data_IF_044323319018
#
_entry.id   IF_044323319018
#
_cell.length_a   1.000
_cell.length_b   1.000
_cell.length_c   1.000
_cell.angle_alpha   90.00
_cell.angle_beta   90.00
_cell.angle_gamma   90.00
#
_symmetry.space_group_name_H-M   'P 1'
#
loop_
_entity.id
_entity.type
_entity.pdbx_description
1 polymer ?
#
# COMPACT_ATOMS: atom_id res chain seq x y z
N UNK A 1 -4.83 22.57 -18.32
CA UNK A 1 -3.90 21.60 -18.23
C UNK A 1 -4.34 20.17 -17.45
N UNK A 2 -4.14 18.92 -18.27
CA UNK A 2 -4.68 18.08 -17.59
C UNK A 2 -3.64 16.94 -16.84
N UNK A 3 -3.49 16.56 -15.92
CA UNK A 3 -2.82 15.26 -15.15
C UNK A 3 -1.50 15.36 -15.58
N UNK A 4 -0.61 14.45 -16.21
CA UNK A 4 0.75 14.21 -16.75
C UNK A 4 1.46 15.61 -17.02
N UNK A 5 0.47 16.57 -17.50
CA UNK A 5 1.21 18.20 -18.37
C UNK A 5 1.30 19.09 -17.14
N UNK A 6 0.40 18.65 -16.01
CA UNK A 6 0.46 19.74 -14.95
C UNK A 6 1.27 19.02 -13.79
N UNK A 7 1.74 17.93 -13.44
CA UNK A 7 2.91 17.23 -13.11
C UNK A 7 4.20 17.96 -13.55
N UNK A 8 4.52 18.11 -15.13
CA UNK A 8 5.56 18.02 -15.77
C UNK A 8 5.53 19.70 -15.34
N UNK A 9 5.02 20.58 -15.75
CA UNK A 9 4.82 22.12 -15.62
C UNK A 9 5.35 22.26 -14.07
N UNK A 10 4.99 21.76 -12.72
CA UNK A 10 5.10 21.71 -11.36
C UNK A 10 6.53 21.50 -11.30
N UNK A 11 6.80 20.21 -11.96
CA UNK A 11 8.18 19.82 -11.88
C UNK A 11 9.45 20.80 -12.61
N UNK A 12 9.21 21.61 -13.76
CA UNK A 12 10.16 22.19 -14.61
C UNK A 12 10.01 23.67 -13.78
N UNK A 13 8.54 23.89 -12.96
CA UNK A 13 8.44 24.95 -11.72
C UNK A 13 10.07 24.77 -11.04
N UNK A 14 9.80 23.34 -9.97
CA UNK A 14 10.35 23.20 -8.89
C UNK A 14 11.94 23.21 -8.95
N UNK A 15 12.63 23.06 -10.41
CA UNK A 15 13.54 22.21 -10.76
C UNK A 15 14.55 23.99 -11.19
N UNK A 16 13.77 24.92 -11.86
CA UNK A 16 13.76 26.31 -12.21
C UNK A 16 14.73 27.23 -11.15
N UNK A 17 16.00 27.11 -12.14
CA UNK A 17 16.95 28.36 -11.42
C UNK A 17 17.89 27.93 -10.08
N UNK A 18 17.36 25.89 -10.82
CA UNK A 18 18.75 25.44 -9.71
C UNK A 18 19.01 25.77 -7.83
N UNK A 19 17.92 25.38 -7.16
CA UNK A 19 17.39 25.40 -5.53
C UNK A 19 18.48 24.88 -5.18
N UNK A 20 19.02 25.03 -4.05
CA UNK A 20 20.07 24.68 -2.88
C UNK A 20 19.34 23.19 -2.23
N UNK A 21 17.80 23.45 -2.41
CA UNK A 21 17.00 22.15 -1.45
C UNK A 21 15.85 22.02 -2.49
N UNK A 22 15.70 21.30 -2.78
CA UNK A 22 14.31 20.40 -3.43
C UNK A 22 13.56 19.71 -2.66
N UNK A 23 12.44 19.73 -2.47
CA UNK A 23 11.34 19.09 -1.80
C UNK A 23 10.36 18.67 -2.74
N UNK A 24 9.91 17.54 -2.50
CA UNK A 24 9.06 16.77 -3.33
C UNK A 24 8.27 15.65 -2.88
N UNK A 25 7.22 15.66 -3.04
CA UNK A 25 5.98 14.66 -2.14
C UNK A 25 5.08 14.05 -3.60
N UNK A 26 5.41 12.22 -3.79
CA UNK A 26 5.03 11.74 -4.19
C UNK A 26 5.23 12.24 -6.06
N UNK A 27 6.77 12.37 -6.40
CA UNK A 27 6.79 13.00 -7.47
C UNK A 27 6.69 11.72 -9.02
N UNK A 28 6.94 11.21 -8.64
CA UNK A 28 6.13 9.93 -9.55
C UNK A 28 5.26 9.97 -10.07
N UNK A 29 4.01 10.09 -9.34
CA UNK A 29 2.69 9.94 -9.43
C UNK A 29 2.41 10.43 -11.22
N UNK A 30 1.08 10.14 -11.80
CA UNK A 30 1.03 10.66 -12.42
C UNK A 30 1.90 10.84 -13.96
N UNK A 31 3.19 10.16 -13.59
CA UNK A 31 4.09 10.00 -14.33
C UNK A 31 4.24 9.22 -15.88
N UNK A 32 4.86 9.19 -17.00
CA UNK A 32 5.12 8.23 -17.50
C UNK A 32 6.36 7.19 -17.15
N UNK A 33 6.41 6.43 -17.77
CA UNK A 33 8.15 5.31 -17.39
C UNK A 33 9.08 6.41 -17.68
N UNK A 34 9.15 6.43 -19.25
CA UNK A 34 10.29 7.75 -19.36
C UNK A 34 10.63 9.39 -18.80
N UNK A 35 9.16 9.46 -18.49
CA UNK A 35 9.50 10.85 -17.40
C UNK A 35 10.12 10.05 -15.90
N UNK A 36 9.54 9.05 -15.60
CA UNK A 36 10.47 9.22 -14.33
C UNK A 36 11.71 8.71 -14.37
N UNK A 37 12.40 7.84 -15.30
CA UNK A 37 13.34 7.82 -15.83
C UNK A 37 14.32 8.59 -16.22
N UNK A 38 13.63 9.61 -16.75
CA UNK A 38 14.54 11.03 -16.60
C UNK A 38 14.78 11.55 -14.86
N UNK A 39 13.36 11.90 -14.45
CA UNK A 39 13.92 12.29 -13.47
C UNK A 39 14.81 11.52 -12.56
N UNK A 40 15.10 10.33 -12.21
CA UNK A 40 15.88 9.08 -11.59
C UNK A 40 17.13 9.80 -11.90
N UNK A 41 17.32 9.74 -13.22
CA UNK A 41 18.95 9.83 -14.04
C UNK A 41 19.39 11.35 -13.55
N UNK A 42 18.27 12.71 -13.29
CA UNK A 42 18.60 14.17 -13.33
C UNK A 42 18.71 14.39 -11.30
N UNK A 43 17.67 13.40 -10.61
CA UNK A 43 17.88 13.75 -9.55
C UNK A 43 19.54 12.71 -8.81
N UNK A 44 19.49 11.61 -9.52
CA UNK A 44 21.13 11.09 -9.07
C UNK A 44 21.94 11.48 -9.12
N UNK A 45 22.08 12.75 -10.85
CA UNK A 45 23.14 13.73 -10.71
C UNK A 45 23.03 14.85 -9.92
N UNK A 46 22.16 15.26 -9.18
CA UNK A 46 22.24 16.34 -8.43
C UNK A 46 22.75 16.83 -7.71
N UNK A 47 23.44 17.72 -8.04
CA UNK A 47 24.63 18.49 -6.69
C UNK A 47 23.69 18.74 -5.39
N UNK A 48 23.21 19.34 -5.44
CA UNK A 48 21.83 20.26 -4.54
C UNK A 48 21.43 19.28 -3.33
N UNK A 49 20.56 19.55 -2.75
CA UNK A 49 20.30 18.41 -1.30
C UNK A 49 18.74 18.42 -1.99
N UNK A 50 18.26 17.32 -2.07
CA UNK A 50 17.08 16.56 -2.33
C UNK A 50 16.18 16.10 -1.02
N UNK A 51 15.05 16.45 -1.20
CA UNK A 51 13.98 15.54 0.08
C UNK A 51 13.21 15.31 -0.70
N UNK A 52 12.61 13.42 -0.45
CA UNK A 52 11.73 13.41 -1.51
C UNK A 52 10.89 12.28 -0.53
N UNK A 53 9.66 12.37 -0.78
CA UNK A 53 9.00 11.22 -0.27
C UNK A 53 7.93 10.25 -0.74
N UNK A 54 8.45 9.30 -1.48
CA UNK A 54 7.52 8.12 -2.22
C UNK A 54 7.69 6.92 -1.94
N UNK A 55 6.00 6.31 -2.67
CA UNK A 55 6.07 4.55 -2.37
C UNK A 55 7.24 3.73 -3.49
N UNK A 56 6.87 4.63 -4.63
CA UNK A 56 8.18 4.01 -5.62
C UNK A 56 9.44 3.38 -4.83
N UNK A 57 9.48 1.94 -4.36
CA UNK A 57 11.10 1.74 -3.52
C UNK A 57 11.89 1.54 -5.01
N UNK A 58 11.76 1.78 -6.61
CA UNK A 58 13.06 1.74 -7.65
C UNK A 58 13.09 3.05 -7.58
N UNK A 59 12.27 3.87 -7.61
CA UNK A 59 12.73 5.42 -7.22
C UNK A 59 13.51 5.90 -6.34
N UNK A 60 13.37 5.40 -5.24
CA UNK A 60 13.98 5.92 -3.57
C UNK A 60 15.50 5.03 -4.06
N UNK A 61 15.19 3.53 -4.74
CA UNK A 61 16.78 3.17 -4.37
C UNK A 61 17.80 3.94 -5.58
N UNK A 62 17.09 4.27 -6.71
CA UNK A 62 17.89 5.07 -7.47
C UNK A 62 18.41 6.50 -7.09
N UNK A 63 17.81 6.98 -6.45
CA UNK A 63 17.72 8.73 -5.91
C UNK A 63 18.61 8.62 -4.77
N UNK A 64 18.21 7.99 -3.82
CA UNK A 64 18.27 8.36 -2.36
C UNK A 64 19.94 7.83 -1.47
N UNK A 65 20.86 8.69 -1.19
CA UNK A 65 21.69 7.98 -0.35
C UNK A 65 21.28 8.25 0.91
N UNK A 66 20.09 8.39 1.53
CA UNK A 66 19.76 8.64 3.02
C UNK A 66 18.45 7.83 3.50
N UNK A 67 17.96 7.28 4.05
CA UNK A 67 16.51 7.20 4.55
C UNK A 67 16.28 8.07 5.97
N UNK A 68 15.32 8.81 6.12
CA UNK A 68 14.64 9.17 6.87
C UNK A 68 13.40 8.32 7.40
N UNK A 69 13.46 7.18 8.50
CA UNK A 69 12.14 6.85 8.91
C UNK A 69 11.43 7.69 9.89
N UNK A 70 9.77 7.91 9.41
CA UNK A 70 9.05 8.19 10.31
C UNK A 70 7.93 6.88 11.33
N UNK A 71 8.46 6.78 12.20
CA UNK A 71 7.75 5.78 13.27
C UNK A 71 7.99 5.94 14.84
N UNK A 72 6.60 5.48 15.15
CA UNK A 72 6.71 6.01 16.68
C UNK A 72 6.19 7.55 17.21
N UNK A 73 6.27 8.02 16.19
CA UNK A 73 6.68 9.61 16.47
C UNK A 73 7.82 9.84 16.17
N UNK A 74 8.93 9.32 15.93
CA UNK A 74 10.26 10.06 16.00
C UNK A 74 10.65 9.63 14.56
N UNK A 75 11.85 10.54 14.39
CA UNK A 75 12.66 10.40 13.06
C UNK A 75 13.72 9.56 12.81
N UNK A 76 13.95 8.57 12.46
CA UNK A 76 15.23 7.74 12.94
C UNK A 76 15.99 8.13 11.22
N UNK A 77 17.00 8.41 11.11
CA UNK A 77 17.75 8.58 10.28
C UNK A 77 18.89 7.54 9.73
N UNK A 78 19.30 6.81 8.48
CA UNK A 78 19.35 5.47 8.19
C UNK A 78 20.40 5.96 6.75
N UNK A 79 21.52 5.90 6.80
CA UNK A 79 22.46 5.92 5.40
C UNK A 79 22.15 4.68 4.90
N UNK A 80 22.72 5.02 3.51
CA UNK A 80 22.06 4.19 2.64
C UNK A 80 20.66 3.88 1.85
N UNK A 81 20.51 3.63 0.98
CA UNK A 81 19.42 2.63 -0.17
C UNK A 81 17.89 2.73 0.67
N UNK A 82 16.81 2.68 -0.12
CA UNK A 82 15.53 2.68 0.37
C UNK A 82 15.82 0.72 1.06
N UNK A 83 16.49 -0.26 -0.40
CA UNK A 83 16.32 -2.02 0.10
C UNK A 83 17.61 -1.99 1.64
N UNK A 84 18.70 -1.32 1.25
CA UNK A 84 19.55 -1.50 2.44
C UNK A 84 18.72 -1.09 4.23
N UNK A 85 18.16 0.08 3.59
CA UNK A 85 17.15 0.43 5.26
C UNK A 85 16.38 -0.28 5.40
N UNK A 86 15.70 -1.30 4.56
CA UNK A 86 14.60 -2.27 4.79
C UNK A 86 14.60 -3.66 4.64
N UNK A 87 15.70 -4.26 4.59
CA UNK A 87 16.64 -5.55 4.97
C UNK A 87 17.00 -5.34 6.23
N UNK A 88 17.97 -3.94 6.61
CA UNK A 88 18.49 -3.97 7.76
C UNK A 88 17.46 -3.65 8.97
N UNK A 89 16.18 -2.71 8.94
CA UNK A 89 15.08 -3.17 9.62
C UNK A 89 14.38 -4.17 9.89
N UNK A 90 14.42 -5.01 8.95
CA UNK A 90 13.57 -6.37 9.03
C UNK A 90 14.49 -7.16 10.21
N UNK A 91 16.06 -7.13 9.80
CA UNK A 91 16.75 -8.01 10.67
C UNK A 91 16.99 -7.42 12.03
N UNK A 92 16.72 -5.82 12.21
CA UNK A 92 16.80 -5.52 13.67
C UNK A 92 15.58 -6.02 14.26
N UNK A 93 14.39 -5.87 13.55
CA UNK A 93 13.34 -6.21 13.99
C UNK A 93 13.30 -7.61 14.61
N UNK A 94 13.49 -8.90 13.60
CA UNK A 94 13.73 -9.63 14.09
C UNK A 94 14.84 -10.08 15.29
N UNK A 95 15.88 -9.72 15.39
CA UNK A 95 17.03 -9.88 16.38
C UNK A 95 15.92 -9.12 17.73
N UNK A 96 15.31 -7.99 18.14
CA UNK A 96 14.50 -7.77 18.95
C UNK A 96 13.68 -8.53 18.96
N UNK A 97 12.81 -9.30 18.53
CA UNK A 97 11.74 -10.12 18.43
C UNK A 97 12.28 -11.38 19.44
N UNK A 98 13.75 -12.31 19.14
CA UNK A 98 14.27 -13.34 19.16
C UNK A 98 14.42 -12.64 20.87
N UNK A 99 15.47 -11.47 20.89
CA UNK A 99 15.81 -11.34 22.08
C UNK A 99 14.65 -11.04 23.37
N UNK A 100 13.84 -10.37 22.88
CA UNK A 100 12.47 -10.54 23.82
C UNK A 100 11.84 -11.71 24.32
N UNK A 101 12.03 -12.61 23.22
CA UNK A 101 11.32 -13.98 23.70
C UNK A 101 12.23 -14.90 24.34
N UNK A 102 13.47 -14.79 24.60
CA UNK A 102 14.15 -15.36 25.52
C UNK A 102 14.43 -14.73 26.86
N UNK A 103 14.08 -13.17 26.77
CA UNK A 103 13.71 -12.41 27.87
C UNK A 103 12.66 -13.07 28.92
N UNK A 104 11.42 -13.04 28.17
CA UNK A 104 10.02 -13.50 28.43
C UNK A 104 10.48 -14.75 29.34
N UNK A 105 11.08 -16.01 28.06
CA UNK A 105 10.95 -17.61 28.68
C UNK A 105 11.95 -17.06 29.86
N UNK A 106 13.09 -16.16 30.30
CA UNK A 106 13.91 -16.01 31.47
C UNK A 106 13.29 -15.62 32.42
N UNK A 107 12.37 -14.01 31.97
CA UNK A 107 11.54 -14.23 33.02
C UNK A 107 10.27 -15.07 34.04
N UNK A 108 9.77 -16.08 32.46
CA UNK A 108 8.69 -17.05 33.06
C UNK A 108 9.58 -18.10 34.36
N UNK A 109 10.97 -18.50 34.04
CA UNK A 109 11.79 -19.04 34.69
C UNK A 109 11.74 -18.48 36.19
N UNK A 110 12.26 -17.58 36.56
CA UNK A 110 12.49 -16.84 37.35
C UNK A 110 11.01 -16.92 38.58
N UNK A 111 9.88 -16.31 37.60
CA UNK A 111 8.75 -16.29 38.40
C UNK A 111 8.33 -17.54 38.78
N UNK A 112 8.19 -18.76 38.57
CA UNK A 112 7.34 -20.04 38.52
C UNK A 112 8.62 -20.55 39.90
N UNK A 113 10.23 -20.10 39.76
CA UNK A 113 10.66 -20.22 40.91
C UNK A 113 10.70 -19.54 42.03
N UNK A 114 10.38 -18.29 42.08
CA UNK A 114 9.59 -17.42 42.60
C UNK A 114 8.69 -18.39 43.42
N UNK A 115 7.69 -18.40 42.84
CA UNK A 115 6.39 -18.95 43.06
C UNK A 115 6.46 -20.21 43.64
N UNK A 116 7.52 -21.04 43.44
CA UNK A 116 7.73 -22.45 44.33
C UNK A 116 8.21 -22.17 45.70
N UNK A 117 8.79 -21.15 45.76
CA UNK A 117 10.04 -21.39 46.99
C UNK A 117 9.42 -20.09 47.75
N UNK A 118 8.82 -18.91 47.38
CA UNK A 118 8.87 -17.66 48.33
C UNK A 118 8.33 -17.91 49.67
N UNK A 119 7.66 -18.52 49.94
CA UNK A 119 7.50 -19.70 51.56
C UNK A 119 8.26 -20.38 52.11
N UNK A 120 9.77 -20.74 51.49
CA UNK A 120 10.57 -21.43 52.24
C UNK A 120 11.53 -20.23 53.02
N UNK A 121 11.88 -20.78 54.41
CA UNK A 121 12.57 -19.50 54.67
C UNK A 121 14.02 -19.48 54.63
N UNK A 122 14.67 -20.77 54.04
CA UNK A 122 15.87 -21.31 53.74
C UNK A 122 16.40 -20.78 52.46
N UNK A 123 15.30 -20.72 51.37
CA UNK A 123 15.44 -19.93 49.93
C UNK A 123 14.96 -18.48 49.77
N UNK A 124 14.57 -18.14 50.95
CA UNK A 124 13.75 -16.29 50.73
C UNK A 124 14.76 -15.77 50.10
N UNK A 125 16.10 -15.34 50.48
CA UNK A 125 17.24 -14.90 50.26
C UNK A 125 17.47 -15.38 48.50
N UNK A 126 17.33 -16.33 48.08
CA UNK A 126 17.28 -16.76 46.69
C UNK A 126 16.26 -15.84 45.51
N UNK A 127 15.18 -16.06 46.21
CA UNK A 127 13.63 -15.65 45.86
C UNK A 127 13.75 -14.01 45.66
N UNK A 128 14.26 -13.39 46.42
CA UNK A 128 14.79 -11.83 46.66
C UNK A 128 16.09 -11.66 45.83
N UNK A 129 17.09 -12.60 45.46
CA UNK A 129 17.86 -12.10 44.78
C UNK A 129 17.38 -12.48 43.29
N UNK A 130 16.40 -13.16 42.75
CA UNK A 130 15.74 -13.67 41.45
C UNK A 130 14.62 -12.52 40.88
N UNK A 131 13.72 -12.06 41.98
CA UNK A 131 13.25 -10.96 42.06
C UNK A 131 13.61 -9.16 41.40
N UNK A 132 14.84 -9.56 42.00
CA UNK A 132 16.12 -8.26 41.65
C UNK A 132 16.83 -8.41 40.09
N UNK A 133 16.46 -9.79 39.81
CA UNK A 133 17.32 -10.12 38.21
C UNK A 133 15.61 -9.64 37.81
N UNK A 134 14.74 -10.47 38.15
CA UNK A 134 13.12 -9.62 37.02
C UNK A 134 13.50 -8.15 36.55
N UNK A 135 13.54 -7.58 37.90
CA UNK A 135 13.93 -6.38 37.54
C UNK A 135 14.57 -5.15 37.16
N UNK A 136 15.71 -6.05 36.13
CA UNK A 136 17.36 -5.53 35.30
C UNK A 136 16.66 -6.52 34.15
N UNK A 137 15.93 -7.47 33.96
CA UNK A 137 15.42 -7.63 33.02
C UNK A 137 14.63 -6.48 31.98
N UNK A 138 15.19 -5.85 30.65
CA UNK A 138 15.36 -5.29 29.63
C UNK A 138 14.10 -5.93 28.73
N UNK A 139 13.22 -6.31 29.10
CA UNK A 139 12.20 -6.88 28.32
C UNK A 139 11.22 -5.46 27.29
N UNK A 140 11.86 -4.62 26.29
CA UNK A 140 11.78 -3.82 25.68
C UNK A 140 10.22 -3.77 25.21
N UNK A 141 9.22 -3.14 25.36
CA UNK A 141 7.71 -3.28 24.88
C UNK A 141 7.99 -3.26 23.50
N UNK A 142 7.90 -4.52 22.62
CA UNK A 142 7.43 -4.30 21.45
C UNK A 142 6.82 -3.38 21.10
N UNK A 143 6.35 -2.08 20.97
CA UNK A 143 5.37 -1.67 20.04
C UNK A 143 5.06 -1.91 18.82
N UNK A 144 3.80 -2.88 18.43
CA UNK A 144 3.46 -2.86 17.19
C UNK A 144 4.15 -1.80 16.12
N UNK A 145 4.89 -2.09 15.39
CA UNK A 145 4.70 -0.84 14.08
C UNK A 145 3.14 -0.03 13.68
N UNK A 146 3.71 1.15 13.76
CA UNK A 146 2.52 2.06 13.05
C UNK A 146 2.06 1.63 12.14
N UNK A 147 2.95 0.83 11.21
CA UNK A 147 3.10 0.37 9.59
C UNK A 147 1.74 -0.55 9.78
N UNK A 148 0.70 -0.54 9.76
CA UNK A 148 -0.10 -1.53 9.36
C UNK A 148 -0.31 -2.12 7.74
N UNK A 149 -0.75 -3.29 7.22
CA UNK A 149 -0.88 -3.21 6.06
C UNK A 149 -2.17 -3.72 5.93
N UNK A 150 -3.56 -3.26 5.13
CA UNK A 150 -4.46 -4.18 4.53
C UNK A 150 -4.48 -5.14 4.66
N UNK A 151 -5.49 -6.47 5.37
CA UNK A 151 -5.25 -7.69 4.52
C UNK A 151 -6.52 -8.40 3.73
N UNK A 152 -6.32 -7.64 2.24
CA UNK A 152 -7.03 -8.31 1.31
C UNK A 152 -7.00 -9.71 1.09
N UNK A 153 -8.36 -10.59 1.59
CA UNK A 153 -8.50 -11.45 1.06
C UNK A 153 -9.35 -11.90 0.31
N UNK A 154 -9.12 -12.27 -0.70
CA UNK A 154 -9.95 -12.95 -2.13
C UNK A 154 -10.63 -14.34 -1.88
N UNK A 155 -11.92 -14.72 -1.36
CA UNK A 155 -12.34 -15.96 -1.33
C UNK A 155 -13.35 -16.42 -2.81
N UNK A 156 -12.89 -17.34 -3.23
CA UNK A 156 -13.43 -17.49 -4.36
C UNK A 156 -15.03 -18.33 -4.26
N UNK A 157 -16.27 -17.51 -4.79
CA UNK A 157 -17.65 -18.20 -4.52
C UNK A 157 -17.05 -20.10 -5.30
N UNK A 158 -16.76 -19.75 -6.38
CA UNK A 158 -16.62 -20.83 -7.18
C UNK A 158 -15.52 -20.47 -8.63
N UNK A 159 -14.44 -21.56 -8.90
CA UNK A 159 -13.55 -21.38 -9.45
C UNK A 159 -13.72 -21.07 -10.90
N UNK A 160 -12.80 -20.31 -11.49
CA UNK A 160 -12.91 -19.59 -12.86
C UNK A 160 -12.22 -20.71 -14.10
N UNK A 161 -13.20 -20.53 -14.95
CA UNK A 161 -12.88 -21.40 -15.90
C UNK A 161 -11.32 -21.20 -16.54
N UNK A 162 -10.71 -21.70 -17.73
CA UNK A 162 -9.59 -21.78 -17.97
C UNK A 162 -9.94 -20.38 -18.80
N UNK A 163 -10.67 -20.05 -19.67
CA UNK A 163 -10.35 -18.69 -20.46
C UNK A 163 -11.39 -17.29 -19.39
N UNK A 164 -10.47 -16.27 -19.23
CA UNK A 164 -11.11 -15.50 -18.40
C UNK A 164 -11.72 -14.15 -19.37
N UNK A 165 -11.03 -14.03 -20.13
CA UNK A 165 -11.39 -12.73 -21.61
C UNK A 165 -10.36 -13.03 -22.38
N UNK A 166 -11.44 -12.84 -23.75
CA UNK A 166 -10.94 -12.61 -25.12
C UNK A 166 -11.43 -11.52 -25.82
N UNK A 167 -9.95 -10.47 -26.18
CA UNK A 167 -10.41 -9.33 -27.09
C UNK A 167 -9.84 -9.63 -28.49
N UNK A 168 -10.09 -9.59 -29.54
CA UNK A 168 -10.17 -9.22 -30.84
C UNK A 168 -10.55 -7.98 -31.44
N UNK A 169 -9.55 -7.67 -32.19
CA UNK A 169 -9.10 -6.11 -32.89
C UNK A 169 -10.16 -5.17 -32.66
N UNK A 170 -10.04 -4.92 -31.02
CA UNK A 170 -10.47 -3.92 -30.84
C UNK A 170 -9.17 -2.46 -30.68
N UNK A 171 -10.66 -1.49 -31.16
CA UNK A 171 -9.76 -0.37 -31.35
C UNK A 171 -10.87 1.11 -30.86
N UNK A 172 -9.95 2.10 -30.35
CA UNK A 172 -10.46 3.06 -29.74
C UNK A 172 -9.96 4.77 -30.40
N UNK A 173 -10.98 5.44 -30.33
CA UNK A 173 -10.72 7.02 -30.19
C UNK A 173 -11.42 7.83 -29.42
N UNK A 174 -10.86 8.76 -29.04
CA UNK A 174 -11.16 10.52 -28.07
C UNK A 174 -11.50 11.45 -28.44
N UNK A 175 -12.19 12.21 -29.03
CA UNK A 175 -12.51 13.50 -30.11
C UNK A 175 -11.71 13.70 -31.19
N UNK A 176 -11.62 11.94 -32.15
CA UNK A 176 -10.80 11.75 -33.33
C UNK A 176 -8.91 11.58 -33.01
N UNK A 177 -8.64 12.05 -31.91
CA UNK A 177 -7.69 10.86 -31.38
C UNK A 177 -7.55 9.34 -31.07
N UNK A 178 -6.85 8.59 -32.26
CA UNK A 178 -6.93 7.18 -31.66
C UNK A 178 -5.96 6.90 -31.16
N UNK A 179 -6.42 6.51 -29.89
CA UNK A 179 -5.88 6.05 -28.81
C UNK A 179 -5.25 4.57 -28.57
N UNK A 180 -5.75 3.63 -29.56
CA UNK A 180 -5.22 2.21 -30.01
C UNK A 180 -5.77 1.76 -30.91
N UNK A 181 -5.50 0.52 -31.52
CA UNK A 181 -6.08 0.25 -32.98
C UNK A 181 -5.92 -0.99 -32.83
N UNK A 182 -6.66 -2.30 -33.20
CA UNK A 182 -6.23 -3.66 -33.47
C UNK A 182 -5.93 -4.37 -32.34
N UNK A 183 -6.10 -3.85 -31.26
CA UNK A 183 -5.54 -4.58 -29.99
C UNK A 183 -6.45 -6.16 -29.85
N UNK A 184 -5.68 -7.44 -29.51
CA UNK A 184 -5.68 -8.55 -29.61
C UNK A 184 -5.56 -9.13 -28.27
N UNK A 185 -5.85 -9.60 -27.18
CA UNK A 185 -5.64 -9.87 -25.90
C UNK A 185 -6.28 -11.15 -25.94
N UNK A 186 -5.89 -12.43 -25.54
CA UNK A 186 -6.77 -13.52 -25.01
C UNK A 186 -5.85 -13.54 -23.41
N UNK A 187 -6.87 -14.31 -22.17
CA UNK A 187 -6.56 -13.97 -21.07
C UNK A 187 -6.53 -15.51 -20.52
N UNK A 188 -5.65 -16.33 -19.85
CA UNK A 188 -5.79 -17.69 -19.20
C UNK A 188 -6.20 -17.10 -17.46
N UNK A 189 -6.85 -18.50 -17.27
CA UNK A 189 -6.94 -18.47 -15.55
C UNK A 189 -5.13 -18.19 -15.19
N UNK A 190 -5.34 -17.52 -13.83
CA UNK A 190 -4.30 -17.27 -13.07
C UNK A 190 -3.16 -16.37 -13.77
N UNK A 191 -3.03 -15.94 -15.25
CA UNK A 191 -2.63 -14.55 -15.66
C UNK A 191 -2.67 -13.08 -15.11
N UNK A 192 -1.40 -12.96 -14.96
CA UNK A 192 -1.11 -11.31 -14.64
C UNK A 192 -0.79 -10.71 -15.48
N UNK A 193 -1.53 -9.70 -16.11
CA UNK A 193 -0.77 -8.86 -17.31
C UNK A 193 -0.50 -7.05 -16.74
N UNK A 194 0.30 -6.64 -17.16
CA UNK A 194 0.63 -5.39 -17.26
C UNK A 194 0.11 -4.51 -18.68
N UNK A 195 -0.59 -3.68 -18.82
CA UNK A 195 -0.86 -2.87 -19.56
C UNK A 195 0.17 -1.42 -19.82
N UNK A 196 1.28 -1.21 -20.89
CA UNK A 196 2.06 0.04 -20.45
C UNK A 196 1.82 0.43 -22.01
N UNK A 197 1.17 1.98 -21.91
CA UNK A 197 1.35 2.98 -22.89
C UNK A 197 1.97 4.38 -21.81
N UNK A 198 2.13 5.11 -23.27
CA UNK A 198 2.98 6.31 -23.14
C UNK A 198 1.53 7.36 -23.14
N UNK A 199 0.24 7.31 -23.26
CA UNK A 199 -0.90 7.68 -23.20
C UNK A 199 -2.10 6.44 -22.07
N UNK A 200 -1.78 7.88 -21.25
CA UNK A 200 -3.06 7.05 -20.05
C UNK A 200 -4.26 6.61 -20.69
N UNK A 201 -4.69 7.81 -21.34
CA UNK A 201 -5.98 7.70 -21.80
C UNK A 201 -6.55 6.38 -22.29
N UNK A 202 -5.21 5.59 -23.10
CA UNK A 202 -5.59 4.79 -24.09
C UNK A 202 -5.77 3.62 -23.17
N UNK A 203 -5.00 3.36 -21.89
CA UNK A 203 -4.88 2.43 -20.34
C UNK A 203 -6.62 2.47 -19.65
N UNK A 204 -7.38 3.89 -19.44
CA UNK A 204 -8.36 4.29 -18.81
C UNK A 204 -9.21 3.45 -20.14
N UNK A 205 -9.35 4.02 -21.27
CA UNK A 205 -10.20 4.10 -22.27
C UNK A 205 -10.30 2.24 -22.59
N UNK A 206 -9.31 1.58 -22.44
CA UNK A 206 -9.40 -0.06 -22.65
C UNK A 206 -10.25 -0.81 -21.55
N UNK A 207 -9.91 -0.48 -20.27
CA UNK A 207 -10.68 -0.65 -18.85
C UNK A 207 -11.76 -0.52 -19.03
N UNK A 208 -12.16 0.72 -19.38
CA UNK A 208 -13.55 1.66 -19.76
C UNK A 208 -14.52 0.71 -20.09
N UNK A 209 -13.99 0.23 -21.64
CA UNK A 209 -14.25 -0.62 -22.10
C UNK A 209 -14.71 -2.31 -22.05
N UNK A 210 -13.89 -2.52 -21.81
CA UNK A 210 -13.89 -4.15 -20.86
C UNK A 210 -14.73 -3.87 -19.71
N UNK A 211 -15.65 -3.22 -19.00
CA UNK A 211 -16.09 -2.65 -17.77
C UNK A 211 -17.20 -2.29 -18.84
N UNK A 212 -17.85 -2.08 -19.61
CA UNK A 212 -18.70 -2.13 -20.18
C UNK A 212 -19.07 -0.24 -20.04
N UNK A 213 -18.37 0.51 -19.79
CA UNK A 213 -18.81 1.87 -19.52
C UNK A 213 -18.65 2.88 -20.83
N UNK A 214 -17.54 2.28 -21.86
CA UNK A 214 -17.36 3.03 -22.85
C UNK A 214 -17.32 1.88 -24.01
N UNK A 215 -17.79 2.68 -25.29
CA UNK A 215 -18.21 1.65 -26.27
C UNK A 215 -16.38 2.01 -27.01
N UNK A 216 -16.06 0.76 -27.70
CA UNK A 216 -15.35 0.38 -28.94
C UNK A 216 -15.88 1.17 -30.13
N UNK A 217 -14.76 1.50 -31.05
CA UNK A 217 -15.35 1.75 -31.64
C UNK A 217 -15.09 0.90 -33.26
N UNK A 218 -14.10 -0.19 -33.11
CA UNK A 218 -14.32 -1.50 -33.72
C UNK A 218 -13.79 -2.88 -32.83
N UNK A 219 -14.31 -3.97 -33.08
CA UNK A 219 -13.46 -5.00 -32.56
C UNK A 219 -14.80 -6.01 -31.20
N UNK A 220 -13.89 -6.68 -30.85
CA UNK A 220 -15.51 -7.62 -29.49
C UNK A 220 -14.40 -7.87 -28.49
N UNK A 221 -14.86 -8.13 -27.91
CA UNK A 221 -14.56 -9.02 -26.18
C UNK A 221 -15.83 -10.05 -25.48
N UNK A 222 -14.75 -10.93 -24.99
CA UNK A 222 -16.06 -11.73 -24.62
C UNK A 222 -15.09 -12.40 -22.95
N UNK A 223 -16.03 -11.72 -22.04
CA UNK A 223 -15.63 -12.16 -20.73
C UNK A 223 -16.11 -14.43 -20.97
N UNK A 224 -15.45 -14.74 -20.11
CA UNK A 224 -15.39 -15.93 -19.42
C UNK A 224 -17.13 -16.29 -19.09
N UNK A 225 -17.40 -17.20 -19.44
CA UNK A 225 -19.01 -17.51 -18.45
C UNK A 225 -19.28 -17.70 -17.39
N UNK A 226 -17.59 -18.18 -16.41
CA UNK A 226 -17.55 -18.04 -15.32
C UNK A 226 -16.96 -16.71 -14.72
N UNK A 227 -16.55 -15.72 -15.43
CA UNK A 227 -15.81 -15.01 -14.39
C UNK A 227 -16.39 -14.11 -13.94
N UNK A 228 -15.80 -13.07 -12.52
CA UNK A 228 -16.70 -12.51 -12.07
C UNK A 228 -15.39 -11.04 -12.22
N UNK A 229 -15.71 -10.05 -12.47
CA UNK A 229 -14.94 -8.75 -12.89
C UNK A 229 -15.27 -7.93 -11.77
N UNK A 230 -13.96 -7.25 -11.45
CA UNK A 230 -14.13 -6.59 -10.28
C UNK A 230 -13.16 -5.23 -10.88
N UNK A 231 -13.86 -3.87 -11.01
CA UNK A 231 -12.73 -2.52 -11.96
C UNK A 231 -12.49 -1.73 -10.43
N UNK A 232 -10.95 -1.42 -10.43
CA UNK A 232 -10.76 0.18 -9.67
C UNK A 232 -9.99 0.92 -10.82
N UNK A 233 -11.08 2.11 -10.37
CA UNK A 233 -10.53 3.01 -11.25
C UNK A 233 -9.82 4.20 -10.64
N UNK A 234 -8.30 4.80 -12.04
CA UNK A 234 -7.65 5.60 -11.30
C UNK A 234 -8.05 7.02 -10.96
N UNK A 235 -9.30 7.25 -11.11
CA UNK A 235 -9.82 8.11 -10.85
C UNK A 235 -11.33 7.78 -10.35
N UNK A 236 -11.08 7.83 -8.71
CA UNK A 236 -12.46 7.80 -7.39
C UNK A 236 -12.65 8.95 -7.17
N UNK A 237 -12.58 10.04 -7.41
CA UNK A 237 -13.35 10.97 -6.81
C UNK A 237 -14.97 11.43 -6.74
N UNK A 238 -15.20 10.75 -7.64
CA UNK A 238 -16.66 10.79 -7.76
C UNK A 238 -17.60 9.78 -7.02
N UNK A 239 -16.92 8.68 -6.43
CA UNK A 239 -17.22 8.08 -5.58
C UNK A 239 -17.24 8.11 -4.35
N UNK A 240 -16.73 9.49 -3.73
CA UNK A 240 -16.77 9.68 -2.26
C UNK A 240 -17.18 11.24 -1.99
N UNK A 241 -17.78 11.45 -3.10
CA UNK A 241 -18.78 12.85 -2.86
C UNK A 241 -19.78 13.05 -2.19
N UNK A 242 -19.70 12.13 -1.58
CA UNK A 242 -21.56 11.38 -0.84
C UNK A 242 -21.06 11.97 0.93
N UNK A 243 -22.40 12.33 1.78
CA UNK A 243 -22.00 12.27 2.79
C UNK A 243 -22.28 10.96 4.15
N UNK A 244 -22.35 9.66 3.02
CA UNK A 244 -22.57 8.69 3.55
C UNK A 244 -21.49 8.14 4.24
N UNK A 245 -21.04 7.73 5.87
CA UNK A 245 -20.10 6.87 6.79
C UNK A 245 -19.69 6.06 5.60
N UNK A 246 -18.64 5.36 5.71
CA UNK A 246 -17.74 4.27 5.29
C UNK A 246 -19.09 3.19 5.10
N UNK A 247 -19.17 2.94 6.47
CA UNK A 247 -20.20 1.55 6.99
C UNK A 247 -21.16 1.50 5.57
N UNK A 248 -21.78 2.87 5.55
CA UNK A 248 -23.09 2.74 4.64
C UNK A 248 -22.75 3.18 3.51
N UNK A 249 -21.66 3.76 2.73
CA UNK A 249 -21.07 3.74 1.38
C UNK A 249 -20.86 1.82 1.32
N UNK A 250 -20.05 1.38 2.19
CA UNK A 250 -19.71 0.24 1.42
C UNK A 250 -21.13 -0.97 1.50
N UNK A 251 -22.29 -0.65 2.67
CA UNK A 251 -23.53 -1.15 2.50
C UNK A 251 -23.73 -1.61 1.09
N UNK A 252 -23.60 -0.11 0.26
CA UNK A 252 -24.21 -0.35 -1.51
C UNK A 252 -23.86 -1.89 -1.99
N UNK A 253 -22.83 -1.74 -1.78
CA UNK A 253 -21.97 -2.93 -2.56
C UNK A 253 -22.48 -4.15 -2.20
N UNK A 254 -22.85 -4.32 -0.98
CA UNK A 254 -23.03 -6.03 -0.50
C UNK A 254 -24.20 -6.59 -1.16
N UNK A 255 -24.22 -8.24 -1.64
CA UNK A 255 -25.11 -9.21 -2.35
C UNK A 255 -25.80 -9.40 -1.33
N UNK A 256 -25.33 -10.06 -0.38
CA UNK A 256 -26.37 -10.87 0.88
C UNK A 256 -26.83 -10.14 2.14
N UNK A 257 -27.50 -10.80 2.47
CA UNK A 257 -27.92 -10.28 3.92
C UNK A 257 -27.24 -10.47 5.14
N UNK A 258 -26.52 -11.03 4.92
CA UNK A 258 -25.29 -11.64 5.81
C UNK A 258 -23.87 -10.83 5.98
N UNK A 259 -23.88 -10.47 4.74
CA UNK A 259 -23.03 -9.13 4.25
C UNK A 259 -23.33 -7.94 5.05
N UNK A 260 -24.28 -7.29 4.75
CA UNK A 260 -24.93 -6.22 5.02
C UNK A 260 -25.02 -6.02 6.75
N UNK A 261 -25.09 -6.73 7.18
CA UNK A 261 -24.81 -6.52 9.00
C UNK A 261 -23.39 -6.12 9.01
N UNK A 262 -23.62 -4.85 9.90
CA UNK A 262 -22.86 -4.12 10.36
C UNK A 262 -21.52 -4.35 11.05
N UNK A 263 -21.60 -5.45 11.74
CA UNK A 263 -20.53 -6.13 12.42
C UNK A 263 -19.52 -6.78 11.37
N UNK A 264 -20.03 -7.34 10.27
CA UNK A 264 -18.96 -7.93 8.85
C UNK A 264 -19.00 -6.95 7.93
N UNK A 265 -19.71 -5.60 7.99
CA UNK A 265 -18.92 -4.61 7.11
C UNK A 265 -17.88 -3.83 7.79
N UNK A 266 -18.34 -3.43 9.44
CA UNK A 266 -16.94 -3.27 10.64
C UNK A 266 -15.77 -3.76 10.18
N UNK A 267 -15.69 -5.16 10.43
CA UNK A 267 -14.39 -6.19 9.97
C UNK A 267 -13.88 -6.06 9.02
N UNK A 268 -14.88 -5.78 7.87
CA UNK A 268 -14.33 -6.12 6.53
C UNK A 268 -13.75 -4.33 6.21
N UNK A 269 -14.10 -3.36 6.86
CA UNK A 269 -13.48 -2.20 6.82
C UNK A 269 -12.01 -1.96 7.72
N UNK A 270 -12.42 -2.70 9.31
CA UNK A 270 -10.72 -3.51 10.04
C UNK A 270 -9.79 -3.82 9.22
N UNK A 271 -10.00 -5.18 8.05
CA UNK A 271 -9.10 -5.20 7.20
C UNK A 271 -8.80 -4.17 6.88
N UNK A 272 -8.78 -3.34 6.17
CA UNK A 272 -8.46 -2.21 5.32
C UNK A 272 -8.06 -0.80 6.29
N UNK A 273 -7.96 -1.21 7.26
CA UNK A 273 -7.36 -0.31 8.42
C UNK A 273 -8.39 0.50 9.22
N UNK A 274 -9.11 0.61 8.68
CA UNK A 274 -10.29 1.48 9.01
C UNK A 274 -10.73 0.90 10.18
N UNK A 275 -10.64 0.82 11.76
CA UNK A 275 -10.70 0.45 12.76
C UNK A 275 -11.65 1.56 13.76
N UNK A 276 -12.51 0.85 14.75
CA UNK A 276 -13.31 1.98 15.41
C UNK A 276 -13.97 3.30 15.02
N UNK A 277 -13.53 4.50 15.72
CA UNK A 277 -14.08 5.38 14.94
C UNK A 277 -14.21 5.76 13.23
N UNK A 278 -12.61 5.48 13.10
CA UNK A 278 -12.01 5.41 11.65
C UNK A 278 -13.58 5.46 10.64
N UNK A 279 -14.17 3.73 10.72
CA UNK A 279 -15.14 3.45 9.57
C UNK A 279 -15.89 4.09 10.09
N UNK A 280 -16.54 5.38 10.82
CA UNK A 280 -17.64 5.78 11.14
C UNK A 280 -17.14 7.20 10.12
N UNK A 281 -16.39 7.57 9.93
CA UNK A 281 -15.67 9.20 9.02
C UNK A 281 -16.72 8.54 7.95
N UNK A 282 -17.26 10.24 7.75
CA UNK A 282 -17.50 10.37 6.10
C UNK A 282 -17.04 10.13 5.09
N UNK A 283 -17.54 9.38 3.87
CA UNK A 283 -16.63 9.59 2.55
C UNK A 283 -15.88 10.86 1.70
N UNK A 284 -16.95 12.28 2.43
CA UNK A 284 -15.89 13.90 2.03
C UNK A 284 -14.53 14.18 2.60
N UNK A 285 -14.48 13.34 3.47
CA UNK A 285 -13.65 14.04 4.74
C UNK A 285 -12.28 12.95 4.49
N UNK A 286 -12.30 11.87 3.77
CA UNK A 286 -11.29 11.12 3.35
C UNK A 286 -10.38 11.61 2.79
N UNK A 287 -8.68 12.00 3.25
CA UNK A 287 -7.54 11.65 2.96
C UNK A 287 -7.32 11.22 1.19
N UNK A 288 -6.87 11.84 0.57
CA UNK A 288 -6.40 10.95 -1.17
C UNK A 288 -5.64 9.57 -1.06
N UNK A 289 -5.16 9.09 0.13
CA UNK A 289 -4.32 7.56 0.14
C UNK A 289 -5.22 6.76 1.20
N UNK A 290 -6.68 7.51 1.87
CA UNK A 290 -7.93 6.64 2.07
C UNK A 290 -8.70 6.57 1.30
N UNK A 291 -8.70 7.30 0.28
CA UNK A 291 -9.80 6.86 -0.72
C UNK A 291 -9.58 5.80 -1.81
#
# INVERSE_FOLDING_TARGET
>A
LEGKIKVRVLLAQALFGNPDLLIMDEPTNDLDFETIAWLENFLANYENTVIVVSHDRHFLDSVCTHISDIDFGKINHYSGNYTFWYESSQLAAKQRAQQNKKAEEKKQELEEFIRRFSANVAKSKQATSRKKMISKLNISEIKPSSRRYPAIIFDQEREAGDQILNVQDLSASIEGDVLFKGVDLNMAKGDKIVLFSKDSRATTAFYEILNGNQKADSGTYDWGVTTNQAYLPGDNHSFFENDYTLVDWLRQWVKTEEERDEVNIRSFLGKMIFSGEEALKTCNVLSGGEK
#
